data_IF_481441044063
#
_entry.id   IF_481441044063
#
_cell.length_a   1.000
_cell.length_b   1.000
_cell.length_c   1.000
_cell.angle_alpha   90.00
_cell.angle_beta   90.00
_cell.angle_gamma   90.00
#
_symmetry.space_group_name_H-M   'P 1'
#
loop_
_entity.id
_entity.type
_entity.pdbx_description
1 polymer ?
#
# COMPACT_ATOMS: atom_id res chain seq x y z
N UNK A 1 -32.63 7.79 6.97
CA UNK A 1 -31.38 6.77 7.60
C UNK A 1 -30.62 6.11 7.05
N UNK A 2 -30.52 6.01 5.68
CA UNK A 2 -29.75 5.32 5.21
C UNK A 2 -27.92 5.56 4.84
N UNK A 3 -28.02 6.65 4.64
CA UNK A 3 -26.46 7.54 4.57
C UNK A 3 -25.59 7.62 5.49
N UNK A 4 -26.29 7.38 6.90
CA UNK A 4 -24.93 8.09 7.69
C UNK A 4 -24.23 6.61 8.15
N UNK A 5 -24.97 5.44 7.87
CA UNK A 5 -24.31 4.15 8.27
C UNK A 5 -23.11 3.87 7.10
N UNK A 6 -23.60 4.28 5.78
CA UNK A 6 -22.83 4.09 4.72
C UNK A 6 -21.26 4.77 4.73
N UNK A 7 -21.86 6.12 5.31
CA UNK A 7 -20.40 6.89 5.22
C UNK A 7 -19.76 6.76 6.54
N UNK A 8 -20.22 5.88 7.56
CA UNK A 8 -19.06 5.14 8.51
C UNK A 8 -18.32 4.20 8.19
N UNK A 9 -19.48 3.19 7.54
CA UNK A 9 -18.76 1.98 7.12
C UNK A 9 -17.56 2.53 5.96
N UNK A 10 -17.58 3.68 5.40
CA UNK A 10 -16.56 4.23 4.53
C UNK A 10 -15.47 4.95 5.03
N UNK A 11 -15.49 5.65 5.95
CA UNK A 11 -14.66 6.21 6.64
C UNK A 11 -14.15 5.00 7.34
N UNK A 12 -14.80 4.43 8.26
CA UNK A 12 -14.13 3.22 8.92
C UNK A 12 -13.49 2.39 8.04
N UNK A 13 -13.49 1.19 7.01
CA UNK A 13 -13.26 0.78 6.02
C UNK A 13 -12.32 1.12 5.38
N UNK A 14 -12.29 2.40 4.88
CA UNK A 14 -10.98 2.81 4.63
C UNK A 14 -9.53 3.92 5.24
N UNK A 15 -9.93 4.19 6.21
CA UNK A 15 -9.01 4.53 7.44
C UNK A 15 -8.37 2.89 7.97
N UNK A 16 -9.17 2.24 8.48
CA UNK A 16 -8.34 0.72 8.68
C UNK A 16 -7.80 0.54 7.56
N UNK A 17 -8.02 0.38 6.52
CA UNK A 17 -7.30 -0.56 4.96
C UNK A 17 -5.77 0.18 5.21
N UNK A 18 -5.97 1.52 5.54
CA UNK A 18 -4.87 2.32 4.96
C UNK A 18 -4.16 2.25 6.06
N UNK A 19 -4.03 2.11 7.36
CA UNK A 19 -3.22 1.81 8.57
C UNK A 19 -3.00 0.47 8.36
N UNK A 20 -3.29 -0.47 8.12
CA UNK A 20 -3.01 -2.15 7.61
C UNK A 20 -2.14 -2.03 6.98
N UNK A 21 -2.39 -1.29 5.53
CA UNK A 21 -1.15 -1.23 4.46
C UNK A 21 0.15 -0.45 4.93
N UNK A 22 0.12 0.45 5.67
CA UNK A 22 1.15 1.39 5.85
C UNK A 22 1.63 0.09 6.85
N UNK A 23 1.31 -0.76 8.02
CA UNK A 23 2.06 -1.11 8.94
C UNK A 23 2.40 -2.33 8.31
N UNK A 24 1.84 -2.95 6.96
CA UNK A 24 2.50 -4.19 6.38
C UNK A 24 3.80 -3.56 6.04
N UNK A 25 3.97 -2.64 5.17
CA UNK A 25 5.23 -2.39 4.27
C UNK A 25 6.12 -1.80 5.72
N UNK A 26 5.64 -1.31 6.42
CA UNK A 26 6.59 -1.02 7.49
C UNK A 26 7.36 -2.11 8.22
N UNK A 27 6.18 -3.03 8.73
CA UNK A 27 6.90 -3.98 9.42
C UNK A 27 7.73 -5.21 8.47
N UNK A 28 7.22 -4.99 7.02
CA UNK A 28 8.32 -5.78 6.17
C UNK A 28 9.72 -5.53 6.08
N UNK A 29 9.64 -4.11 6.13
CA UNK A 29 11.31 -3.05 5.69
C UNK A 29 11.73 -3.03 7.09
N UNK A 30 11.28 -3.47 8.32
CA UNK A 30 11.74 -3.78 9.52
C UNK A 30 12.61 -5.25 9.49
N UNK A 31 11.74 -5.85 8.89
CA UNK A 31 12.79 -7.25 9.06
C UNK A 31 13.57 -7.07 7.86
N UNK A 32 13.59 -6.86 6.41
CA UNK A 32 14.32 -6.87 5.69
C UNK A 32 15.47 -6.04 5.91
N UNK A 33 15.28 -5.20 6.78
CA UNK A 33 16.65 -4.29 7.77
C UNK A 33 17.06 -5.25 8.43
N UNK A 34 16.86 -5.49 9.45
CA UNK A 34 17.42 -6.75 10.44
C UNK A 34 18.21 -7.70 9.68
N UNK A 35 17.02 -8.38 9.18
CA UNK A 35 17.75 -9.54 8.06
C UNK A 35 19.25 -9.18 7.18
N UNK A 36 19.56 -7.68 6.88
CA UNK A 36 20.60 -7.27 6.25
C UNK A 36 21.49 -7.23 7.39
N UNK A 37 21.40 -7.00 8.56
CA UNK A 37 22.32 -6.59 9.25
C UNK A 37 21.88 -5.33 9.53
N UNK A 38 21.30 -4.01 9.45
CA UNK A 38 21.13 -3.10 9.23
C UNK A 38 20.18 -2.33 10.19
N UNK A 39 19.99 -1.29 11.30
CA UNK A 39 19.15 -0.71 11.55
C UNK A 39 17.57 -1.15 11.18
N UNK A 40 16.61 -1.33 11.93
CA UNK A 40 15.41 -1.38 11.41
C UNK A 40 14.55 0.19 11.22
N UNK A 41 15.55 1.27 11.03
CA UNK A 41 14.84 2.56 10.74
C UNK A 41 16.02 2.64 9.62
N UNK A 42 16.97 2.17 9.39
CA UNK A 42 17.38 2.22 7.91
C UNK A 42 16.63 2.57 6.43
N UNK A 43 15.23 1.81 6.12
CA UNK A 43 14.87 1.91 5.23
C UNK A 43 13.90 3.41 5.26
N UNK A 44 13.11 3.88 6.36
CA UNK A 44 12.77 5.33 6.22
C UNK A 44 14.26 6.63 6.71
N UNK A 45 14.80 5.78 7.08
CA UNK A 45 15.80 7.42 7.19
C UNK A 45 16.64 7.31 5.80
N UNK A 46 17.00 6.49 5.07
CA UNK A 46 17.37 6.71 3.81
C UNK A 46 16.33 7.51 2.48
N UNK A 47 14.76 6.72 2.45
CA UNK A 47 14.09 7.65 1.88
C UNK A 47 13.78 9.08 2.17
N UNK A 48 13.85 8.90 3.85
CA UNK A 48 13.51 10.38 4.00
C UNK A 48 14.80 11.61 3.71
N UNK A 49 16.25 11.35 4.07
CA UNK A 49 17.36 11.99 3.61
C UNK A 49 17.21 12.12 2.10
N UNK A 50 16.97 11.37 1.74
CA UNK A 50 17.28 11.26 -0.37
C UNK A 50 16.14 12.25 -0.60
N UNK A 51 15.00 12.04 -0.04
CA UNK A 51 13.88 13.27 -0.39
C UNK A 51 13.37 14.61 0.11
N UNK A 52 14.25 14.74 1.56
CA UNK A 52 14.16 15.79 2.02
C UNK A 52 15.25 16.67 2.39
N UNK A 53 16.51 16.01 2.13
CA UNK A 53 17.24 16.07 3.13
C UNK A 53 18.94 16.43 2.01
N UNK A 54 18.41 16.07 0.68
CA UNK A 54 19.65 16.13 0.18
C UNK A 54 20.08 15.30 -0.57
N UNK A 55 20.03 13.93 0.13
CA UNK A 55 21.35 12.64 0.38
C UNK A 55 21.71 12.29 -0.80
N UNK A 56 22.76 12.56 -1.85
CA UNK A 56 23.50 12.24 -2.47
C UNK A 56 24.06 10.53 -2.49
N UNK A 57 24.88 10.29 -1.70
CA UNK A 57 25.96 9.45 -1.28
C UNK A 57 25.27 8.73 0.10
N UNK A 58 24.73 7.19 -0.35
CA UNK A 58 24.42 6.41 0.34
C UNK A 58 25.32 5.96 1.92
N UNK A 59 26.69 6.53 1.70
CA UNK A 59 27.52 6.11 2.58
C UNK A 59 27.44 7.51 3.76
N UNK A 60 27.18 8.04 2.83
CA UNK A 60 26.88 9.43 4.15
C UNK A 60 25.77 9.45 5.30
N UNK A 61 25.11 8.65 4.77
CA UNK A 61 23.62 8.06 5.34
C UNK A 61 23.58 8.26 7.48
N UNK A 62 23.46 9.48 8.00
CA UNK A 62 23.08 9.59 9.34
C UNK A 62 21.70 8.95 9.47
N UNK A 63 21.24 8.08 10.45
CA UNK A 63 19.82 7.95 10.83
C UNK A 63 19.89 8.98 11.79
N UNK A 64 18.61 9.56 11.50
CA UNK A 64 18.43 10.25 12.66
C UNK A 64 16.50 10.61 12.84
N UNK A 65 16.47 10.80 13.61
CA UNK A 65 14.48 11.06 13.72
C UNK A 65 14.06 12.18 12.49
N UNK A 66 14.57 13.34 12.04
CA UNK A 66 14.15 14.17 11.20
C UNK A 66 13.56 13.17 9.81
N UNK A 67 14.84 13.30 8.98
CA UNK A 67 14.48 11.63 7.63
C UNK A 67 13.36 10.73 8.06
N UNK A 68 13.04 10.21 8.68
CA UNK A 68 12.90 9.01 9.42
C UNK A 68 11.34 9.16 9.24
N UNK A 69 10.78 10.30 10.20
CA UNK A 69 9.45 11.09 11.13
C UNK A 69 8.97 11.52 9.58
N UNK A 70 10.08 12.31 8.60
CA UNK A 70 9.16 13.13 7.69
C UNK A 70 9.07 11.79 6.46
N UNK A 71 9.82 10.95 6.23
CA UNK A 71 9.07 9.62 5.02
C UNK A 71 8.13 9.10 5.88
N UNK A 72 8.09 9.10 6.93
CA UNK A 72 6.78 7.93 7.57
C UNK A 72 5.39 8.90 7.26
N UNK A 73 5.69 10.28 8.08
CA UNK A 73 4.51 10.88 7.48
C UNK A 73 4.01 11.00 6.46
N UNK A 74 4.59 11.28 5.21
CA UNK A 74 4.05 10.87 3.45
C UNK A 74 3.03 9.63 3.45
N UNK A 75 4.25 8.65 3.73
CA UNK A 75 4.03 7.25 3.71
C UNK A 75 2.80 7.00 4.58
N UNK A 76 2.31 8.03 5.71
CA UNK A 76 1.39 7.04 5.89
C UNK A 76 0.25 7.99 5.71
N UNK A 77 0.22 9.16 5.16
CA UNK A 77 -0.73 10.35 4.30
C UNK A 77 -1.00 9.36 3.27
N UNK A 78 -0.27 9.03 2.63
CA UNK A 78 -0.25 7.94 1.19
C UNK A 78 -1.18 6.79 0.98
N UNK A 79 -1.12 6.36 2.41
CA UNK A 79 -1.51 5.24 2.71
C UNK A 79 -3.09 5.57 3.04
N UNK A 80 -3.14 6.46 3.87
CA UNK A 80 -4.74 6.60 4.20
C UNK A 80 -5.28 7.59 3.26
N UNK A 81 -5.11 7.53 1.96
CA UNK A 81 -5.48 8.68 0.90
C UNK A 81 -5.55 7.26 0.34
N UNK A 82 -5.09 6.16 -0.37
CA UNK A 82 -5.20 5.20 -0.51
C UNK A 82 -6.72 4.42 0.17
N UNK A 83 -6.55 4.40 0.96
CA UNK A 83 -7.22 3.41 2.21
C UNK A 83 -8.82 3.97 1.99
N UNK A 84 -8.74 5.46 2.07
CA UNK A 84 -10.24 5.98 1.95
C UNK A 84 -10.80 6.30 0.36
N UNK A 85 -9.82 5.85 -0.58
CA UNK A 85 -9.90 6.28 -2.07
C UNK A 85 -10.68 4.91 -2.41
N UNK A 86 -9.64 3.80 -1.71
CA UNK A 86 -10.04 2.07 -2.13
C UNK A 86 -11.61 2.09 -1.18
N UNK A 87 -12.06 2.16 -0.14
CA UNK A 87 -13.48 1.99 0.21
C UNK A 87 -14.35 2.63 0.00
N UNK A 88 -14.22 4.27 -0.76
CA UNK A 88 -15.25 5.00 -1.25
C UNK A 88 -15.77 3.91 -3.10
N UNK A 89 -14.17 3.77 -3.46
CA UNK A 89 -14.46 2.87 -5.12
C UNK A 89 -15.81 1.94 -4.23
N UNK A 90 -15.23 1.17 -3.61
CA UNK A 90 -16.27 -0.16 -3.31
C UNK A 90 -17.90 0.22 -2.83
N UNK A 91 -17.65 1.13 -2.18
CA UNK A 91 -19.29 2.01 -1.91
C UNK A 91 -19.97 1.92 -3.59
N UNK A 92 -19.17 2.47 -4.32
CA UNK A 92 -19.87 3.01 -5.38
C UNK A 92 -19.93 1.83 -6.34
N UNK A 93 -19.30 0.88 -6.27
CA UNK A 93 -19.07 -0.27 -6.75
C UNK A 93 -20.46 -1.35 -6.78
N UNK A 94 -20.85 -0.91 -5.76
CA UNK A 94 -22.54 -1.75 -5.44
C UNK A 94 -23.21 -1.49 -6.21
N UNK A 95 -22.94 -0.58 -6.72
CA UNK A 95 -23.71 0.09 -7.66
C UNK A 95 -23.59 -0.29 -9.71
N UNK A 96 -22.49 -0.56 -9.84
CA UNK A 96 -22.09 -0.67 -11.55
C UNK A 96 -20.95 -2.15 -10.99
N UNK A 97 -21.27 -3.31 -12.01
CA UNK A 97 -20.17 -4.30 -11.94
C UNK A 97 -19.41 -4.49 -12.66
N UNK A 98 -18.80 -3.36 -13.49
CA UNK A 98 -17.36 -2.96 -14.51
C UNK A 98 -16.17 -2.40 -13.15
N UNK A 99 -16.83 -1.95 -11.83
CA UNK A 99 -15.65 -0.83 -10.57
C UNK A 99 -15.33 -2.57 -10.02
N UNK A 100 -15.47 -3.49 -10.45
CA UNK A 100 -14.75 -4.66 -9.21
C UNK A 100 -13.13 -4.76 -9.60
N UNK A 101 -12.98 -4.56 -10.67
CA UNK A 101 -11.31 -4.16 -11.50
C UNK A 101 -10.74 -2.68 -11.28
N UNK A 102 -11.60 -1.65 -11.22
CA UNK A 102 -11.07 -0.25 -10.98
C UNK A 102 -10.24 0.05 -9.66
N UNK A 103 -10.95 -0.88 -8.47
CA UNK A 103 -10.50 -0.55 -7.02
C UNK A 103 -8.58 -1.27 -7.82
N UNK A 104 -8.26 -2.75 -8.15
CA UNK A 104 -7.38 -3.63 -8.15
C UNK A 104 -6.36 -2.56 -9.26
N UNK A 105 -7.02 -1.75 -10.39
CA UNK A 105 -6.50 -1.35 -11.08
C UNK A 105 -5.73 0.00 -10.63
N UNK A 106 -6.33 0.91 -9.82
CA UNK A 106 -6.20 1.97 -9.39
C UNK A 106 -5.13 1.96 -8.28
N UNK A 107 -4.89 0.66 -6.99
CA UNK A 107 -4.15 0.44 -6.20
C UNK A 107 -2.83 0.17 -6.94
N UNK A 108 -2.61 -0.43 -8.04
CA UNK A 108 -1.91 -1.12 -8.76
C UNK A 108 -1.06 0.18 -9.41
N UNK A 109 -1.98 0.93 -10.06
CA UNK A 109 -1.07 2.12 -11.17
C UNK A 109 -0.76 3.06 -9.95
N UNK A 110 -1.41 3.27 -8.57
CA UNK A 110 -0.57 4.04 -7.52
C UNK A 110 0.74 3.93 -7.09
N UNK A 111 0.45 2.48 -6.36
CA UNK A 111 2.01 1.76 -6.40
C UNK A 111 2.55 1.72 -6.88
N UNK A 112 2.33 1.61 -8.70
CA UNK A 112 3.45 1.47 -9.67
C UNK A 112 4.30 2.97 -9.58
N UNK A 113 3.38 4.32 -9.47
CA UNK A 113 4.14 5.30 -9.88
C UNK A 113 4.62 5.88 -8.99
N UNK A 114 4.22 5.37 -7.46
CA UNK A 114 5.20 5.93 -6.32
C UNK A 114 6.29 5.30 -6.29
N UNK A 115 6.32 3.68 -7.05
CA UNK A 115 7.67 3.07 -7.25
C UNK A 115 8.04 3.87 -8.16
N UNK A 116 7.40 3.76 -9.41
CA UNK A 116 8.29 4.36 -10.50
C UNK A 116 8.79 5.69 -10.24
N UNK A 117 7.98 6.45 -9.40
CA UNK A 117 9.14 7.88 -9.41
C UNK A 117 10.05 7.56 -8.34
N UNK A 118 10.10 7.05 -7.10
CA UNK A 118 11.58 6.34 -6.17
C UNK A 118 12.37 5.78 -7.02
N UNK A 119 12.08 4.89 -8.47
CA UNK A 119 12.67 4.45 -8.90
C UNK A 119 13.78 5.43 -10.22
N UNK A 120 13.01 7.09 -10.61
CA UNK A 120 13.59 7.81 -11.14
C UNK A 120 14.63 8.95 -10.52
N UNK A 121 13.99 8.62 -9.15
CA UNK A 121 14.85 10.26 -8.62
C UNK A 121 15.96 9.56 -7.52
N UNK A 122 16.26 7.77 -7.58
CA UNK A 122 17.04 6.90 -6.37
C UNK A 122 18.09 5.75 -7.57
N UNK A 123 17.85 6.41 -9.16
CA UNK A 123 19.53 5.27 -9.49
C UNK A 123 20.62 4.50 -8.87
N UNK A 124 21.39 5.54 -8.19
CA UNK A 124 22.40 4.72 -7.53
C UNK A 124 22.01 4.10 -6.36
N UNK A 125 21.19 3.98 -5.63
CA UNK A 125 20.83 3.47 -4.62
C UNK A 125 19.99 2.36 -5.22
N UNK A 126 19.16 2.05 -5.78
CA UNK A 126 18.25 0.72 -6.23
C UNK A 126 18.99 0.08 -6.87
N UNK A 127 20.09 0.05 -7.52
CA UNK A 127 21.00 -0.68 -8.31
C UNK A 127 21.90 -2.17 -7.04
N UNK A 128 21.38 -2.31 -6.26
CA UNK A 128 21.70 -3.42 -4.69
C UNK A 128 20.53 -3.99 -4.92
N UNK A 129 19.32 -4.38 -5.71
CA UNK A 129 18.43 -5.26 -5.30
C UNK A 129 17.37 -5.18 -4.57
N UNK A 130 17.11 -4.01 -4.24
CA UNK A 130 16.16 -3.36 -3.57
C UNK A 130 14.32 -3.27 -4.10
N UNK A 131 14.80 -3.09 -5.62
CA UNK A 131 13.04 -3.49 -6.40
C UNK A 131 12.15 -4.44 -6.12
N UNK A 132 12.60 -5.63 -5.48
CA UNK A 132 12.29 -7.12 -5.13
C UNK A 132 11.31 -6.89 -4.16
N UNK A 133 12.41 -6.41 -2.90
CA UNK A 133 11.52 -6.02 -1.78
C UNK A 133 10.48 -5.15 -1.82
N UNK A 134 10.91 -3.90 -2.33
CA UNK A 134 9.66 -3.22 -2.63
C UNK A 134 8.07 -3.71 -3.14
N UNK A 135 8.70 -4.81 -4.52
CA UNK A 135 7.20 -5.22 -4.74
C UNK A 135 6.55 -6.31 -4.03
N UNK A 136 7.25 -6.82 -3.21
CA UNK A 136 6.97 -7.90 -2.33
C UNK A 136 5.93 -6.95 -1.26
N UNK A 137 6.44 -6.04 -0.84
CA UNK A 137 6.12 -5.17 0.10
C UNK A 137 4.58 -4.01 -0.01
N UNK A 138 4.92 -3.99 -1.51
CA UNK A 138 3.41 -3.77 -1.78
C UNK A 138 2.14 -4.74 -2.36
N UNK A 139 2.87 -5.71 -2.78
CA UNK A 139 2.07 -6.56 -2.87
C UNK A 139 1.28 -7.42 -1.69
N UNK A 140 2.31 -7.82 -0.72
CA UNK A 140 1.76 -7.92 0.54
C UNK A 140 0.44 -6.85 0.91
N UNK A 141 0.82 -5.68 1.40
CA UNK A 141 0.18 -4.25 1.45
C UNK A 141 -1.37 -4.30 0.58
N UNK A 142 -1.45 -4.22 -0.55
CA UNK A 142 -2.50 -4.72 -1.37
C UNK A 142 -4.05 -5.81 -0.97
N UNK A 143 -3.28 -7.07 -0.81
CA UNK A 143 -3.39 -8.34 -0.27
C UNK A 143 -4.29 -7.61 0.86
N UNK A 144 -3.38 -7.56 2.22
CA UNK A 144 -4.15 -6.80 3.07
C UNK A 144 -5.06 -6.32 3.82
N UNK A 145 -4.73 -4.80 2.56
CA UNK A 145 -5.87 -3.87 2.27
C UNK A 145 -7.19 -4.26 1.83
N UNK A 146 -7.05 -5.01 0.38
CA UNK A 146 -8.14 -5.50 -0.18
C UNK A 146 -8.91 -6.82 0.46
N UNK A 147 -7.88 -7.87 1.82
CA UNK A 147 -9.16 -8.61 2.44
C UNK A 147 -9.77 -8.02 3.19
N UNK A 148 -9.20 -6.65 4.04
CA UNK A 148 -9.99 -5.82 4.96
C UNK A 148 -10.92 -5.58 4.29
N UNK A 149 -10.89 -4.58 3.33
CA UNK A 149 -11.83 -4.36 2.53
C UNK A 149 -13.32 -4.77 2.38
N UNK A 150 -12.61 -6.15 1.71
CA UNK A 150 -13.91 -7.24 1.59
C UNK A 150 -14.65 -7.72 2.25
N UNK A 151 -14.00 -7.93 3.80
CA UNK A 151 -14.37 -8.42 5.31
C UNK A 151 -15.55 -7.09 5.91
N UNK A 152 -15.51 -6.12 5.54
CA UNK A 152 -16.46 -4.78 5.56
C UNK A 152 -17.48 -4.73 5.11
N UNK A 153 -17.05 -5.01 3.86
CA UNK A 153 -18.28 -5.26 2.91
C UNK A 153 -19.09 -6.84 2.54
N UNK A 154 -20.05 -7.61 3.22
CA UNK A 154 -20.00 -8.72 3.27
C UNK A 154 -20.92 -8.69 1.85
N UNK A 155 -21.72 -7.53 1.12
CA UNK A 155 -21.95 -8.24 -0.54
C UNK A 155 -21.06 -8.71 -1.47
N UNK A 156 -20.13 -8.17 -1.38
CA UNK A 156 -19.00 -8.26 -2.03
C UNK A 156 -18.51 -9.95 -2.55
N UNK A 157 -18.48 -10.13 -1.23
CA UNK A 157 -18.07 -11.57 -0.17
C UNK A 157 -19.19 -12.38 -1.02
N UNK A 158 -20.45 -12.55 -1.25
CA UNK A 158 -21.87 -12.97 -1.78
C UNK A 158 -21.52 -12.77 -3.17
N UNK A 159 -21.18 -12.18 -3.78
CA UNK A 159 -21.18 -11.91 -5.55
C UNK A 159 -19.56 -12.69 -5.58
N UNK A 160 -18.63 -12.44 -5.39
CA UNK A 160 -17.35 -13.32 -5.80
C UNK A 160 -17.69 -15.12 -5.45
N UNK A 161 -18.19 -15.53 -4.14
CA UNK A 161 -18.46 -16.38 -4.34
C UNK A 161 -19.91 -17.19 -5.71
N UNK A 162 -20.21 -16.07 -6.59
CA UNK A 162 -21.43 -16.50 -7.62
C UNK A 162 -20.52 -16.54 -8.76
N UNK A 163 -18.89 -15.76 -9.11
CA UNK A 163 -18.51 -16.13 -10.13
C UNK A 163 -18.18 -17.15 -10.15
N UNK A 164 -18.24 -18.19 -11.18
CA UNK A 164 -17.89 -19.23 -11.68
C UNK A 164 -16.05 -19.11 -11.80
N UNK A 165 -16.16 -19.80 -10.79
CA UNK A 165 -13.82 -20.00 -11.10
C UNK A 165 -14.37 -20.98 -12.04
N UNK A 166 -13.61 -20.86 -12.73
CA UNK A 166 -14.08 -22.05 -14.00
C UNK A 166 -13.58 -23.56 -13.72
N UNK A 167 -15.00 -24.62 -13.68
CA UNK A 167 -14.73 -25.59 -13.38
C UNK A 167 -14.33 -26.06 -15.23
N UNK A 168 -12.76 -26.22 -15.30
CA UNK A 168 -12.37 -26.53 -16.39
C UNK A 168 -12.84 -28.50 -16.06
N UNK A 169 -14.00 -28.40 -16.33
CA UNK A 169 -14.73 -29.85 -16.45
C UNK A 169 -15.13 -30.29 -18.21
N UNK A 170 -13.99 -30.45 -18.88
CA UNK A 170 -14.03 -30.89 -20.09
C UNK A 170 -15.04 -32.25 -20.10
N UNK A 171 -15.19 -32.16 -21.25
CA UNK A 171 -16.72 -32.92 -21.41
C UNK A 171 -15.86 -33.81 -23.04
#
# INVERSE_FOLDING_TARGET
>A
MHTRSETKLILNGGLFAGLLGYATVVVLFVVFNLLAGRSAFYTPAMFGAVLFYGLEDPAALAISPGPVLAYNMVHVVGYLVLGMFGSWLIAKAEKYPVARFAVLFVAVFVAGHLYAALLIFAEPLLAGGAWWRILVASVASGIVMGWWLLRQHPLLKAELGRLPMGDEGEA
#
